data_IF_602062586068
#
_entry.id   IF_602062586068
#
_cell.length_a   1.000
_cell.length_b   1.000
_cell.length_c   1.000
_cell.angle_alpha   90.00
_cell.angle_beta   90.00
_cell.angle_gamma   90.00
#
_symmetry.space_group_name_H-M   'P 1'
#
loop_
_entity.id
_entity.type
_entity.pdbx_description
1 polymer ?
#
# COMPACT_ATOMS: atom_id res chain seq x y z
N UNK A 1 -4.39 -5.21 12.40
CA UNK A 1 -4.08 -6.21 11.29
C UNK A 1 -3.06 -7.00 11.52
N UNK A 2 -2.79 -8.22 11.29
CA UNK A 2 -1.44 -8.86 11.36
C UNK A 2 -0.47 -8.94 10.42
N UNK A 3 0.71 -8.37 10.74
CA UNK A 3 2.10 -7.95 9.67
C UNK A 3 1.99 -9.15 8.87
N UNK A 4 1.91 -10.16 9.28
CA UNK A 4 2.06 -11.20 7.72
C UNK A 4 0.76 -10.98 6.83
N UNK A 5 -0.35 -10.61 7.14
CA UNK A 5 -1.22 -10.39 5.86
C UNK A 5 -1.40 -9.04 4.86
N UNK A 6 -0.11 -8.28 5.54
CA UNK A 6 0.16 -7.52 4.18
C UNK A 6 1.10 -7.92 3.22
N UNK A 7 1.63 -9.20 3.65
CA UNK A 7 2.35 -9.75 2.63
C UNK A 7 1.88 -10.63 1.73
N UNK A 8 0.77 -11.15 1.58
CA UNK A 8 0.34 -12.00 0.38
C UNK A 8 -1.18 -11.60 -0.18
N UNK A 9 -1.60 -11.52 -1.38
CA UNK A 9 -2.68 -11.78 -1.45
C UNK A 9 -3.15 -10.43 -2.19
N UNK A 10 -4.44 -9.86 -1.96
CA UNK A 10 -4.81 -8.85 -3.05
C UNK A 10 -4.22 -7.57 -2.20
N UNK A 11 -3.87 -7.96 -1.17
CA UNK A 11 -3.71 -6.40 0.08
C UNK A 11 -2.58 -6.09 -0.33
N UNK A 12 -1.44 -6.73 -0.55
CA UNK A 12 0.13 -6.35 -1.11
C UNK A 12 -0.06 -6.22 -2.48
N UNK A 13 -0.61 -6.75 -3.10
CA UNK A 13 -1.47 -6.61 -4.84
C UNK A 13 -1.61 -4.88 -4.58
N UNK A 14 -2.53 -4.41 -3.92
CA UNK A 14 -3.04 -2.88 -4.04
C UNK A 14 -1.98 -2.09 -3.69
N UNK A 15 -0.99 -2.67 -2.40
CA UNK A 15 -0.03 -1.50 -1.89
C UNK A 15 0.84 -1.34 -3.16
N UNK A 16 1.51 -2.59 -3.66
CA UNK A 16 2.37 -2.39 -4.77
C UNK A 16 1.63 -1.47 -5.74
N UNK A 17 0.44 -1.68 -6.28
CA UNK A 17 -0.29 -0.40 -7.03
C UNK A 17 0.00 0.84 -7.24
N UNK A 18 -0.67 0.98 -5.79
CA UNK A 18 -0.69 2.08 -5.03
C UNK A 18 0.48 2.96 -4.74
N UNK A 19 1.66 2.30 -4.42
CA UNK A 19 3.10 2.66 -4.44
C UNK A 19 3.86 3.41 -5.29
N UNK A 20 2.63 3.08 -7.10
CA UNK A 20 3.21 3.75 -8.41
C UNK A 20 2.49 4.55 -8.26
N UNK A 21 0.86 5.22 -7.93
CA UNK A 21 0.00 6.23 -8.28
C UNK A 21 -1.06 6.19 -7.18
N UNK A 22 -1.95 7.09 -7.05
CA UNK A 22 -3.23 7.13 -6.45
C UNK A 22 -4.12 6.66 -7.88
N UNK A 23 -5.53 4.98 -7.35
CA UNK A 23 -5.93 4.45 -8.07
C UNK A 23 -8.02 4.33 -7.61
N UNK A 24 -8.42 4.46 -8.19
CA UNK A 24 -10.05 3.98 -7.89
C UNK A 24 -10.31 2.58 -7.78
N UNK A 25 -10.69 2.28 -7.03
CA UNK A 25 -11.52 0.62 -6.78
C UNK A 25 -11.42 0.04 -8.32
N UNK A 26 -11.98 0.85 -9.28
CA UNK A 26 -12.78 0.29 -10.58
C UNK A 26 -11.32 0.04 -11.16
N UNK A 27 -10.34 1.15 -11.01
CA UNK A 27 -9.18 0.37 -11.71
C UNK A 27 -8.30 -0.76 -10.96
N UNK A 28 -8.54 -0.37 -9.77
CA UNK A 28 -7.60 -2.03 -9.10
C UNK A 28 -8.44 -2.92 -9.51
N UNK A 29 -9.91 -3.29 -9.64
CA UNK A 29 -10.32 -4.57 -9.41
C UNK A 29 -9.96 -4.68 -10.76
N UNK A 30 -9.65 -3.99 -12.05
CA UNK A 30 -9.34 -4.20 -13.50
C UNK A 30 -7.92 -4.49 -13.73
N UNK A 31 -7.34 -3.92 -12.92
CA UNK A 31 -5.86 -4.28 -12.69
C UNK A 31 -5.08 -5.70 -12.12
N UNK A 32 -6.06 -5.99 -10.74
CA UNK A 32 -5.97 -7.10 -10.45
C UNK A 32 -6.67 -7.98 -10.57
N UNK A 33 -7.84 -8.18 -11.86
CA UNK A 33 -8.41 -9.14 -12.33
C UNK A 33 -9.37 -9.83 -11.68
N UNK A 34 -9.94 -8.90 -10.34
CA UNK A 34 -11.07 -9.52 -9.29
C UNK A 34 -12.13 -8.41 -9.08
N UNK A 35 -12.86 -8.77 -8.45
CA UNK A 35 -14.18 -7.75 -8.01
C UNK A 35 -13.91 -6.65 -7.24
N UNK A 36 -14.69 -5.42 -7.59
CA UNK A 36 -15.11 -4.07 -6.45
C UNK A 36 -14.93 -4.85 -5.44
N UNK A 37 -16.34 -5.55 -4.90
CA UNK A 37 -16.14 -5.71 -3.73
C UNK A 37 -15.17 -6.47 -3.11
N UNK A 38 -14.26 -7.45 -3.82
CA UNK A 38 -13.31 -7.70 -2.77
C UNK A 38 -12.40 -6.68 -2.80
N UNK A 39 -12.02 -5.91 -3.85
CA UNK A 39 -11.00 -4.66 -3.76
C UNK A 39 -11.18 -3.24 -2.80
N UNK A 40 -12.89 -3.33 -2.56
CA UNK A 40 -13.47 -2.58 -1.11
C UNK A 40 -13.18 -3.15 -0.28
N UNK A 41 -13.42 -4.20 0.10
CA UNK A 41 -13.15 -4.82 1.21
C UNK A 41 -11.62 -5.06 1.97
N UNK A 42 -11.13 -5.33 0.99
CA UNK A 42 -9.26 -4.84 1.32
C UNK A 42 -9.52 -3.52 1.77
N UNK A 43 -9.77 -2.25 0.76
CA UNK A 43 -9.35 -1.25 1.00
C UNK A 43 -9.55 -0.65 2.51
N UNK A 44 -10.72 -0.74 2.63
CA UNK A 44 -11.07 -0.67 4.13
C UNK A 44 -10.10 -1.31 5.25
N UNK A 45 -10.12 -2.51 5.13
CA UNK A 45 -9.08 -3.37 5.85
C UNK A 45 -7.87 -2.34 5.98
N UNK A 46 -7.30 -1.94 4.85
CA UNK A 46 -5.88 -1.35 4.60
C UNK A 46 -6.07 0.44 5.38
N UNK A 47 -7.34 0.71 5.19
CA UNK A 47 -7.61 2.48 5.72
C UNK A 47 -7.76 2.58 6.97
N UNK A 48 -8.24 0.81 7.55
CA UNK A 48 -8.26 0.83 9.17
C UNK A 48 -7.16 0.97 9.42
N UNK A 49 -6.10 0.35 8.96
CA UNK A 49 -4.94 0.00 9.17
C UNK A 49 -3.75 1.13 9.12
N UNK A 50 -4.58 2.49 8.95
CA UNK A 50 -3.80 3.79 8.57
C UNK A 50 -2.82 3.87 7.33
N UNK A 51 -2.78 2.41 6.42
CA UNK A 51 -2.06 2.80 5.42
C UNK A 51 -2.22 3.06 4.10
N UNK A 52 -3.34 3.47 3.61
CA UNK A 52 -3.76 3.76 2.66
C UNK A 52 -4.88 5.13 3.56
N UNK A 53 -5.40 6.31 2.30
CA UNK A 53 -6.17 6.98 2.81
C UNK A 53 -7.03 7.16 1.47
N UNK A 54 -8.04 7.54 1.35
CA UNK A 54 -8.96 8.41 0.90
C UNK A 54 -8.33 10.01 -0.28
N UNK A 55 -8.14 10.04 -1.40
CA UNK A 55 -8.20 11.24 -2.22
C UNK A 55 -9.49 11.74 -2.92
N UNK A 56 -9.65 13.00 -2.86
CA UNK A 56 -10.44 13.33 -3.95
C UNK A 56 -10.45 14.14 -5.05
N UNK A 57 -10.49 13.93 -6.35
CA UNK A 57 -9.86 14.80 -7.05
C UNK A 57 -10.77 15.74 -7.48
N UNK A 58 -10.19 16.91 -7.92
CA UNK A 58 -11.11 17.78 -7.79
C UNK A 58 -11.74 18.32 -9.63
N UNK A 59 -10.84 17.58 -10.24
CA UNK A 59 -11.24 17.14 -11.72
C UNK A 59 -12.04 16.47 -12.00
N UNK A 60 -12.90 16.43 -11.62
CA UNK A 60 -13.59 14.81 -12.42
C UNK A 60 -14.55 15.65 -12.94
N UNK A 61 -15.12 15.20 -14.19
CA UNK A 61 -16.34 15.58 -14.62
C UNK A 61 -17.39 16.23 -14.04
N UNK A 62 -18.22 17.20 -14.63
CA UNK A 62 -19.38 17.78 -13.88
C UNK A 62 -20.37 16.55 -13.14
N UNK A 63 -20.43 16.34 -12.03
CA UNK A 63 -21.47 15.89 -11.22
C UNK A 63 -21.11 14.11 -10.68
N UNK A 64 -19.79 14.26 -10.93
CA UNK A 64 -19.03 12.65 -10.68
C UNK A 64 -17.45 12.94 -10.18
N UNK A 65 -16.95 13.11 -8.98
CA UNK A 65 -15.98 13.48 -8.86
C UNK A 65 -15.33 11.53 -8.32
N UNK A 66 -14.11 11.72 -8.87
CA UNK A 66 -13.44 10.35 -8.51
C UNK A 66 -12.91 10.24 -7.20
N UNK A 67 -13.21 9.00 -6.87
CA UNK A 67 -12.71 8.81 -5.57
C UNK A 67 -11.06 7.85 -6.30
N UNK A 68 -9.90 8.33 -5.52
CA UNK A 68 -8.96 7.80 -5.76
C UNK A 68 -8.50 7.11 -4.02
N UNK A 69 -7.61 5.91 -4.19
CA UNK A 69 -6.91 5.91 -2.88
C UNK A 69 -5.46 5.76 -3.04
N UNK A 70 -5.06 6.42 -2.11
CA UNK A 70 -3.10 6.63 -2.11
C UNK A 70 -2.69 6.02 -0.88
N UNK A 71 -1.53 5.72 -1.13
CA UNK A 71 -0.47 5.75 0.30
C UNK A 71 -0.60 6.43 1.20
N UNK A 72 -0.65 6.69 2.59
CA UNK A 72 -0.89 7.70 2.95
C UNK A 72 0.84 8.10 3.55
N UNK A 73 1.69 7.38 3.73
CA UNK A 73 2.45 8.09 3.98
C UNK A 73 4.13 6.66 3.25
N UNK A 74 5.15 6.95 3.72
CA UNK A 74 6.20 5.58 3.33
C UNK A 74 6.18 4.98 4.16
N UNK A 75 6.37 3.62 4.16
CA UNK A 75 6.52 2.63 4.90
C UNK A 75 7.27 1.71 4.79
N UNK A 76 7.78 0.76 5.86
CA UNK A 76 8.53 -0.50 5.80
C UNK A 76 8.38 -1.51 6.42
N UNK A 77 8.17 -2.49 5.94
CA UNK A 77 8.02 -3.90 7.02
C UNK A 77 9.47 -4.06 6.85
N UNK A 78 9.88 -4.11 8.53
CA UNK A 78 10.73 -5.05 8.23
C UNK A 78 11.37 -6.40 9.50
N UNK A 79 11.83 -6.99 8.92
CA UNK A 79 12.00 -8.52 9.39
C UNK A 79 13.76 -8.54 9.82
N UNK A 80 13.96 -8.47 10.96
CA UNK A 80 15.32 -8.53 11.31
C UNK A 80 15.69 -9.84 12.12
N UNK A 81 16.40 -10.99 11.82
CA UNK A 81 16.80 -12.14 12.48
C UNK A 81 18.27 -12.35 12.40
N UNK A 82 19.12 -11.99 13.34
CA UNK A 82 20.20 -12.46 13.14
C UNK A 82 20.08 -13.02 14.45
N UNK A 83 21.50 -13.88 15.03
CA UNK A 83 22.01 -14.44 16.22
C UNK A 83 21.85 -13.32 17.30
N UNK A 84 21.05 -14.03 18.22
CA UNK A 84 20.64 -13.14 19.46
C UNK A 84 19.60 -12.09 18.99
N UNK A 85 19.29 -12.11 17.62
CA UNK A 85 18.42 -10.65 17.96
C UNK A 85 17.36 -11.45 16.91
N UNK A 86 16.02 -11.01 16.83
CA UNK A 86 14.16 -11.19 15.90
C UNK A 86 13.98 -10.54 16.18
N UNK A 87 13.18 -9.88 15.43
CA UNK A 87 12.05 -8.94 15.20
C UNK A 87 11.94 -8.62 13.91
N UNK A 88 10.26 -8.56 14.05
CA UNK A 88 9.81 -7.96 13.02
C UNK A 88 8.81 -6.27 13.30
N UNK A 89 8.57 -5.58 12.45
CA UNK A 89 8.22 -4.30 12.48
C UNK A 89 7.29 -3.53 11.58
N UNK A 90 6.43 -2.41 11.48
CA UNK A 90 6.57 -1.79 10.40
C UNK A 90 6.11 -0.92 11.00
N UNK A 91 7.29 0.52 10.39
CA UNK A 91 7.77 1.51 10.62
C UNK A 91 6.91 2.16 9.18
N UNK A 92 6.95 3.50 10.18
CA UNK A 92 7.15 5.01 9.01
C UNK A 92 8.65 5.16 8.76
N UNK A 93 8.91 5.51 7.49
CA UNK A 93 10.56 6.02 7.25
C UNK A 93 10.39 7.37 6.30
N UNK A 94 11.67 7.29 6.95
CA UNK A 94 11.90 9.21 6.33
C UNK A 94 12.39 9.23 4.64
N UNK A 95 13.06 9.97 4.16
CA UNK A 95 13.19 9.85 2.74
C UNK A 95 14.63 9.58 2.89
N UNK A 96 15.68 10.09 3.83
CA UNK A 96 16.70 9.51 3.82
C UNK A 96 16.87 7.79 4.52
N UNK A 97 15.65 7.11 4.90
CA UNK A 97 16.27 5.63 5.74
C UNK A 97 15.53 5.12 4.03
N UNK A 98 14.13 5.72 3.15
CA UNK A 98 13.43 4.97 2.45
C UNK A 98 14.73 4.68 0.79
N UNK A 99 15.84 5.54 0.96
CA UNK A 99 16.90 5.87 -0.17
C UNK A 99 17.85 4.32 0.49
N UNK A 100 18.35 4.40 1.90
CA UNK A 100 18.79 3.30 2.56
C UNK A 100 18.48 2.20 1.97
N UNK A 101 17.21 1.89 2.44
CA UNK A 101 16.16 0.55 2.15
C UNK A 101 16.12 0.30 0.71
N UNK A 102 15.81 1.41 -0.03
CA UNK A 102 15.92 0.60 -1.48
C UNK A 102 17.25 0.20 -2.14
N UNK A 103 18.36 1.09 -1.69
CA UNK A 103 19.74 0.41 -1.39
C UNK A 103 19.91 -1.37 -1.23
N UNK A 104 19.71 -1.52 -0.07
CA UNK A 104 19.54 -2.57 0.16
C UNK A 104 19.04 -3.75 -0.16
N UNK A 105 17.48 -3.64 -0.59
CA UNK A 105 16.90 -4.32 -1.10
C UNK A 105 17.31 -4.45 -2.71
N UNK A 106 17.72 -3.63 -3.12
CA UNK A 106 18.09 -3.38 -4.68
C UNK A 106 17.17 -3.08 -6.02
N UNK A 107 17.33 -2.23 -6.94
CA UNK A 107 16.61 -1.66 -7.20
C UNK A 107 16.20 -2.96 -8.89
N UNK A 108 17.10 -3.82 -8.63
CA UNK A 108 16.75 -4.88 -9.71
C UNK A 108 16.64 -6.35 -9.15
N UNK A 109 15.91 -7.15 -9.72
CA UNK A 109 15.67 -8.02 -9.43
C UNK A 109 16.39 -9.30 -9.99
#
# INVERSE_FOLDING_TARGET
MELETLLTGTKWEIIEMLAEKPMSPLELSKELNTTIANISQQIRLLQTAGLIKKQKTGSGKPGKPRVLFSLSDDYALILVFTKGYAKKKLVRISNKQKQMLKQMVGNEN
#
